data_IF_332401715218
#
_entry.id   IF_332401715218
#
_cell.length_a   1.000
_cell.length_b   1.000
_cell.length_c   1.000
_cell.angle_alpha   90.00
_cell.angle_beta   90.00
_cell.angle_gamma   90.00
#
_symmetry.space_group_name_H-M   'P 1'
#
loop_
_entity.id
_entity.type
_entity.pdbx_description
1 polymer ?
#
# COMPACT_ATOMS: atom_id res chain seq x y z
N UNK A 1 20.11 27.71 8.05
CA UNK A 1 18.96 27.01 6.49
C UNK A 1 19.38 26.30 5.88
N UNK A 2 20.89 25.64 5.85
CA UNK A 2 21.35 24.89 5.20
C UNK A 2 20.93 23.29 5.41
N UNK A 3 20.57 23.28 6.66
CA UNK A 3 20.24 22.33 7.64
C UNK A 3 18.67 21.67 7.26
N UNK A 4 18.08 23.05 7.23
CA UNK A 4 16.63 22.75 7.04
C UNK A 4 16.39 22.11 5.32
N UNK A 5 17.11 22.97 3.85
CA UNK A 5 16.81 22.41 3.10
C UNK A 5 17.70 20.78 3.14
N UNK A 6 18.64 20.29 3.71
CA UNK A 6 19.45 18.90 3.77
C UNK A 6 18.23 18.08 4.38
N UNK A 7 17.71 18.34 5.97
CA UNK A 7 16.74 17.73 6.51
C UNK A 7 15.27 17.41 5.22
N UNK A 8 14.95 18.29 4.83
CA UNK A 8 13.75 18.13 3.81
C UNK A 8 14.09 17.19 2.25
N UNK A 9 15.33 17.70 1.72
CA UNK A 9 15.84 16.55 0.94
C UNK A 9 15.80 15.27 1.43
N UNK A 10 16.45 15.11 2.61
CA UNK A 10 16.22 13.57 3.35
C UNK A 10 15.04 13.01 3.57
N UNK A 11 14.20 13.28 4.00
CA UNK A 11 12.51 13.29 3.95
C UNK A 11 12.04 12.96 2.82
N UNK A 12 12.27 13.78 1.72
CA UNK A 12 11.60 13.42 0.45
C UNK A 12 12.67 12.03 0.05
N UNK A 13 13.25 11.71 -0.25
CA UNK A 13 14.23 10.32 -0.46
C UNK A 13 13.77 9.07 0.39
N UNK A 14 13.42 9.22 1.61
CA UNK A 14 12.70 8.98 2.40
C UNK A 14 11.69 8.12 1.98
N UNK A 15 10.71 9.16 1.75
CA UNK A 15 9.14 9.21 1.45
C UNK A 15 9.04 8.49 0.13
N UNK A 16 10.04 8.88 -0.74
CA UNK A 16 9.34 8.44 -2.40
C UNK A 16 10.32 6.80 -2.20
N UNK A 17 11.38 7.19 -1.77
CA UNK A 17 12.23 5.55 -1.99
C UNK A 17 11.57 4.73 -1.05
N UNK A 18 10.56 5.25 0.13
CA UNK A 18 9.78 3.99 0.90
C UNK A 18 8.43 3.68 -0.08
N UNK A 19 7.99 4.43 -0.82
CA UNK A 19 7.04 4.18 -1.70
C UNK A 19 7.80 3.31 -3.11
N UNK A 20 8.28 3.36 -3.74
CA UNK A 20 9.01 3.04 -4.34
C UNK A 20 9.49 1.50 -4.22
N UNK A 21 9.98 1.38 -2.86
CA UNK A 21 10.58 0.00 -1.77
C UNK A 21 9.06 -1.01 -2.07
N UNK A 22 8.26 -0.22 -1.31
CA UNK A 22 6.89 -1.02 -1.29
C UNK A 22 6.07 -1.78 -3.16
N UNK A 23 6.25 -0.23 -3.35
CA UNK A 23 5.72 -1.17 -5.36
C UNK A 23 6.41 -2.57 -5.16
N UNK A 24 7.77 -2.12 -5.64
CA UNK A 24 8.86 -2.94 -6.30
C UNK A 24 8.77 -4.22 -5.04
N UNK A 25 8.91 -4.39 -3.50
CA UNK A 25 8.74 -5.57 -2.80
C UNK A 25 7.35 -5.84 -3.19
N UNK A 26 6.03 -5.47 -2.65
CA UNK A 26 4.74 -6.03 -3.10
C UNK A 26 4.43 -6.61 -4.23
N UNK A 27 4.65 -5.81 -5.47
CA UNK A 27 4.69 -6.64 -6.60
C UNK A 27 5.28 -7.78 -6.92
N UNK A 28 6.80 -7.80 -6.15
CA UNK A 28 7.84 -9.32 -6.17
C UNK A 28 7.43 -10.12 -5.52
N UNK A 29 6.49 -10.17 -4.35
CA UNK A 29 6.14 -11.02 -3.30
C UNK A 29 4.83 -11.26 -4.01
N UNK A 30 3.84 -10.63 -4.68
CA UNK A 30 2.81 -10.88 -5.56
C UNK A 30 3.51 -12.42 -6.56
N UNK A 31 4.42 -12.08 -6.97
CA UNK A 31 5.33 -12.45 -8.46
C UNK A 31 5.66 -13.50 -7.79
N UNK A 32 6.21 -14.21 -6.09
CA UNK A 32 6.19 -15.11 -5.28
C UNK A 32 5.79 -15.63 -5.35
N UNK A 33 3.91 -15.37 -5.38
CA UNK A 33 2.57 -16.35 -4.15
C UNK A 33 2.31 -16.57 -5.68
N UNK A 34 2.52 -15.94 -6.53
CA UNK A 34 1.49 -16.06 -7.66
C UNK A 34 1.93 -16.22 -8.98
N UNK A 35 2.75 -17.16 -9.26
CA UNK A 35 3.69 -17.31 -10.60
C UNK A 35 3.21 -17.34 -11.46
N UNK A 36 3.18 -16.42 -12.28
CA UNK A 36 2.60 -16.61 -13.84
C UNK A 36 3.46 -16.78 -14.90
N UNK A 37 4.88 -16.94 -14.93
CA UNK A 37 5.40 -17.37 -15.78
C UNK A 37 5.99 -18.91 -15.34
N UNK A 38 6.54 -19.65 -16.25
CA UNK A 38 6.93 -20.74 -16.12
C UNK A 38 5.89 -21.70 -16.24
N UNK A 39 5.08 -21.66 -15.88
CA UNK A 39 3.39 -22.48 -15.70
C UNK A 39 2.85 -22.50 -16.75
N UNK A 40 2.87 -23.61 -16.92
CA UNK A 40 1.95 -23.68 -18.43
C UNK A 40 0.20 -24.33 -18.06
N UNK A 41 -0.51 -23.89 -19.60
CA UNK A 41 -1.44 -23.76 -19.12
C UNK A 41 -2.91 -23.37 -18.62
N UNK A 42 -3.65 -23.70 -17.94
CA UNK A 42 -5.08 -22.64 -17.51
C UNK A 42 -4.14 -22.05 -15.40
N UNK A 43 -3.08 -23.10 -15.47
CA UNK A 43 -2.75 -22.50 -14.48
C UNK A 43 -2.23 -20.71 -14.03
N UNK A 44 -1.75 -21.00 -15.57
CA UNK A 44 -0.77 -19.45 -15.45
C UNK A 44 -2.06 -18.40 -15.55
N UNK A 45 -2.96 -18.92 -16.02
CA UNK A 45 -4.39 -17.89 -16.64
C UNK A 45 -4.75 -17.17 -14.94
N UNK A 46 -5.31 -18.44 -14.63
CA UNK A 46 -5.60 -18.46 -13.06
C UNK A 46 -4.96 -17.31 -11.89
N UNK A 47 -3.76 -17.68 -11.96
CA UNK A 47 -2.71 -17.09 -11.09
C UNK A 47 -2.59 -15.57 -11.50
N UNK A 48 -2.81 -15.23 -12.70
CA UNK A 48 -2.46 -13.74 -13.44
C UNK A 48 -3.98 -13.10 -12.71
N UNK A 49 -5.22 -13.86 -12.90
CA UNK A 49 -6.72 -13.56 -12.34
C UNK A 49 -6.35 -12.81 -10.87
N UNK A 50 -5.65 -13.73 -10.32
CA UNK A 50 -6.03 -13.57 -8.71
C UNK A 50 -4.37 -12.42 -8.56
N UNK A 51 -4.00 -12.61 -9.07
CA UNK A 51 -2.71 -11.22 -8.91
C UNK A 51 -3.78 -9.80 -9.42
N UNK A 52 -4.42 -9.91 -10.34
CA UNK A 52 -5.18 -8.76 -10.98
C UNK A 52 -6.33 -8.39 -9.57
N UNK A 53 -6.72 -9.60 -9.48
CA UNK A 53 -7.56 -9.19 -8.18
C UNK A 53 -6.98 -8.81 -6.77
N UNK A 54 -5.72 -9.02 -6.35
CA UNK A 54 -5.12 -8.69 -5.21
C UNK A 54 -4.65 -7.42 -5.37
N UNK A 55 -3.92 -7.48 -6.55
CA UNK A 55 -2.74 -5.76 -6.52
C UNK A 55 -3.77 -4.45 -6.29
N UNK A 56 -4.78 -4.16 -6.49
CA UNK A 56 -5.64 -3.08 -6.11
C UNK A 56 -5.62 -2.89 -4.33
N UNK A 57 -5.66 -4.20 -3.77
CA UNK A 57 -6.34 -4.03 -2.57
C UNK A 57 -4.44 -3.59 -1.59
N UNK A 58 -3.68 -4.40 -2.34
CA UNK A 58 -2.74 -4.29 -1.73
C UNK A 58 -1.66 -2.71 -1.59
N UNK A 59 -2.47 -1.96 -2.40
CA UNK A 59 -2.39 -0.65 -2.98
C UNK A 59 -3.27 0.20 -2.04
N UNK A 60 -4.25 -0.08 -2.26
CA UNK A 60 -5.53 0.61 -1.18
C UNK A 60 -5.70 0.30 0.28
N UNK A 61 -5.16 -0.70 0.66
CA UNK A 61 -5.29 -1.58 1.89
C UNK A 61 -4.20 -0.49 2.93
N UNK A 62 -3.35 -0.30 2.88
CA UNK A 62 -2.26 0.53 3.65
C UNK A 62 -3.27 2.04 3.64
N UNK A 63 -3.59 2.56 2.83
CA UNK A 63 -4.60 3.70 2.66
C UNK A 63 -6.22 3.62 3.89
N UNK A 64 -6.75 2.78 3.59
CA UNK A 64 -8.04 2.33 4.30
C UNK A 64 -7.69 2.25 5.91
N UNK A 65 -6.28 1.84 6.02
CA UNK A 65 -5.97 1.30 7.63
C UNK A 65 -5.76 2.68 8.15
N UNK A 66 -4.52 3.72 7.74
CA UNK A 66 -4.80 5.12 7.97
C UNK A 66 -5.82 6.00 8.10
N UNK A 67 -6.88 5.65 6.93
CA UNK A 67 -8.14 6.56 6.52
C UNK A 67 -9.16 5.94 7.77
N UNK A 68 -9.17 5.10 8.62
CA UNK A 68 -9.76 4.02 8.94
C UNK A 68 -9.39 4.72 10.40
N UNK A 69 -7.81 4.88 11.21
CA UNK A 69 -7.55 5.61 12.00
C UNK A 69 -7.81 6.87 12.46
N UNK A 70 -7.52 7.88 11.21
CA UNK A 70 -6.85 9.22 11.35
C UNK A 70 -8.04 9.88 11.00
N UNK A 71 -9.43 9.14 10.23
CA UNK A 71 -10.63 9.43 9.96
C UNK A 71 -11.61 9.35 9.98
N UNK A 72 -11.78 8.26 10.58
CA UNK A 72 -13.09 7.42 10.20
C UNK A 72 -13.22 7.31 11.98
N UNK A 73 -12.04 6.62 13.02
CA UNK A 73 -12.29 6.40 14.64
C UNK A 73 -12.47 8.33 14.60
N UNK A 74 -12.28 9.60 14.80
CA UNK A 74 -12.67 10.65 15.20
C UNK A 74 -13.85 10.86 14.68
N UNK A 75 -14.43 10.50 13.54
CA UNK A 75 -15.78 10.80 13.28
C UNK A 75 -16.82 10.46 14.00
N UNK A 76 -16.34 8.71 14.54
CA UNK A 76 -17.26 8.22 15.15
C UNK A 76 -17.18 8.66 17.04
N UNK A 77 -15.74 9.14 17.31
CA UNK A 77 -15.77 9.93 18.27
C UNK A 77 -17.01 10.87 18.47
N UNK A 78 -16.50 11.92 17.55
CA UNK A 78 -16.95 13.13 17.36
C UNK A 78 -18.62 12.90 18.08
N UNK A 79 -19.14 12.20 16.89
CA UNK A 79 -20.56 11.76 16.63
C UNK A 79 -21.08 10.90 18.44
N UNK A 80 -20.34 10.39 19.16
CA UNK A 80 -20.66 10.28 20.27
C UNK A 80 -20.56 11.24 21.11
N UNK A 81 -19.52 12.00 21.05
CA UNK A 81 -19.00 13.15 22.02
C UNK A 81 -20.75 14.26 22.12
N UNK A 82 -21.36 13.75 20.99
CA UNK A 82 -21.91 15.10 20.70
C UNK A 82 -23.32 14.25 21.14
N UNK A 83 -23.89 12.95 21.56
CA UNK A 83 -25.37 12.64 21.55
C UNK A 83 -25.58 12.02 22.80
N UNK A 84 -24.00 11.24 23.46
CA UNK A 84 -24.15 11.21 24.87
C UNK A 84 -22.89 11.87 26.09
#
# INVERSE_FOLDING_TARGET
MAAQIFSAIFVIIIGVGGCVAYFWGANKLLDLVFPSRGVSGTAAVDNLRRQGLVRPWLFVGPAMIILTIYLIYPVIETLRLSFL
#
